data_IF_632390483011
#
_entry.id   IF_632390483011
#
_cell.length_a   1.000
_cell.length_b   1.000
_cell.length_c   1.000
_cell.angle_alpha   90.00
_cell.angle_beta   90.00
_cell.angle_gamma   90.00
#
_symmetry.space_group_name_H-M   'P 1'
#
loop_
_entity.id
_entity.type
_entity.pdbx_description
1 polymer ?
#
# COMPACT_ATOMS: atom_id res chain seq x y z
N UNK A 1 -16.23 -15.21 22.98
CA UNK A 1 -15.81 -13.63 22.92
C UNK A 1 -16.32 -13.23 20.92
N UNK A 2 -17.17 -12.42 21.31
CA UNK A 2 -17.75 -11.67 20.20
C UNK A 2 -16.23 -10.87 19.21
N UNK A 3 -16.13 -11.14 18.11
CA UNK A 3 -15.09 -10.44 17.15
C UNK A 3 -15.80 -9.53 16.97
N UNK A 4 -15.74 -8.19 17.35
CA UNK A 4 -16.14 -7.26 16.41
C UNK A 4 -15.86 -6.66 15.26
N UNK A 5 -16.78 -6.69 14.28
CA UNK A 5 -16.00 -6.62 13.24
C UNK A 5 -14.65 -5.41 12.35
N UNK A 6 -13.78 -5.81 11.97
CA UNK A 6 -12.72 -4.72 12.23
C UNK A 6 -13.05 -3.88 11.20
N UNK A 7 -13.26 -2.51 11.62
CA UNK A 7 -13.72 -1.44 10.90
C UNK A 7 -12.57 -1.49 9.15
N UNK A 8 -13.14 -1.44 8.39
CA UNK A 8 -12.35 -1.51 7.11
C UNK A 8 -11.39 0.13 6.92
N UNK A 9 -10.00 -0.41 7.12
CA UNK A 9 -9.12 0.96 7.06
C UNK A 9 -8.44 0.90 5.31
N UNK A 10 -8.96 1.53 4.67
CA UNK A 10 -8.39 1.74 3.55
C UNK A 10 -6.86 2.06 3.72
N UNK A 11 -6.22 1.38 2.26
CA UNK A 11 -4.65 2.19 2.12
C UNK A 11 -4.39 3.45 1.75
N UNK A 12 -3.39 4.02 2.12
CA UNK A 12 -3.32 5.27 2.48
C UNK A 12 -2.54 5.75 1.01
N UNK A 13 -2.59 6.84 0.61
CA UNK A 13 -1.93 7.24 -0.91
C UNK A 13 -0.48 7.26 -1.00
N UNK A 14 -0.56 7.55 -0.21
CA UNK A 14 1.18 8.28 0.53
C UNK A 14 1.58 7.97 1.45
N UNK A 15 1.53 6.83 2.70
CA UNK A 15 1.63 6.61 4.11
C UNK A 15 2.23 4.73 3.97
N UNK A 16 2.54 4.78 4.98
CA UNK A 16 3.00 3.65 5.53
C UNK A 16 2.21 3.25 6.69
N UNK A 17 1.57 1.75 6.35
CA UNK A 17 0.50 1.01 7.58
C UNK A 17 1.13 0.21 8.43
N UNK A 18 0.98 -0.01 9.19
CA UNK A 18 1.33 -1.14 10.02
C UNK A 18 0.15 -2.14 9.46
N UNK A 19 0.59 -3.55 9.03
CA UNK A 19 -0.42 -4.88 8.83
C UNK A 19 -1.60 -5.19 9.55
N UNK A 20 -1.48 -4.86 11.17
CA UNK A 20 -2.16 -5.13 11.80
C UNK A 20 -3.61 -4.23 11.71
N UNK A 21 -3.38 -3.38 11.00
CA UNK A 21 -4.86 -2.22 11.17
C UNK A 21 -5.28 -2.21 9.16
N UNK A 22 -4.09 -3.01 8.65
CA UNK A 22 -5.41 -3.19 7.02
C UNK A 22 -5.64 -4.38 6.71
N UNK A 23 -7.09 -4.13 6.21
CA UNK A 23 -7.79 -5.12 4.93
C UNK A 23 -7.63 -5.59 3.86
N UNK A 24 -7.23 -6.12 3.54
CA UNK A 24 -6.58 -6.27 1.81
C UNK A 24 -8.13 -6.23 1.36
N UNK A 25 -8.47 -6.26 0.41
CA UNK A 25 -9.90 -6.36 -0.65
C UNK A 25 -10.19 -7.26 -0.92
N UNK A 26 -8.81 -7.52 -2.21
CA UNK A 26 -9.13 -8.47 -3.22
C UNK A 26 -7.37 -8.95 -3.61
N UNK A 27 -6.76 -9.71 -3.09
CA UNK A 27 -5.68 -10.14 -2.74
C UNK A 27 -5.28 -11.36 -4.25
N UNK A 28 -4.35 -11.20 -4.94
CA UNK A 28 -4.47 -12.27 -6.13
C UNK A 28 -3.37 -13.10 -5.67
N UNK A 29 -1.97 -12.42 -6.13
CA UNK A 29 -0.90 -12.81 -5.75
C UNK A 29 0.16 -12.80 -4.63
N UNK A 30 0.58 -13.78 -4.29
CA UNK A 30 1.86 -13.40 -3.30
C UNK A 30 3.33 -14.08 -4.05
N UNK A 31 4.16 -12.90 -3.47
CA UNK A 31 5.46 -13.32 -4.07
C UNK A 31 6.70 -13.24 -2.78
N UNK A 32 8.28 -13.86 -2.77
CA UNK A 32 9.09 -13.13 -2.39
C UNK A 32 10.33 -12.83 -2.60
N UNK A 33 10.57 -11.17 -2.57
CA UNK A 33 11.73 -10.97 -3.13
C UNK A 33 13.28 -11.79 -2.85
N UNK A 34 13.78 -11.76 -3.32
CA UNK A 34 15.13 -12.88 -3.22
C UNK A 34 16.34 -11.94 -3.06
N UNK A 35 16.12 -10.94 -3.07
CA UNK A 35 17.13 -9.81 -2.55
C UNK A 35 17.34 -9.19 -1.03
N UNK A 36 15.50 -9.49 -0.67
CA UNK A 36 15.92 -9.03 0.81
C UNK A 36 14.24 -9.29 1.34
N UNK A 37 13.80 -10.69 1.18
CA UNK A 37 12.84 -11.54 1.87
C UNK A 37 11.73 -11.08 1.84
N UNK A 38 11.68 -9.84 1.27
CA UNK A 38 10.23 -8.93 1.61
C UNK A 38 9.11 -9.79 1.13
N UNK A 39 7.86 -9.99 1.77
CA UNK A 39 6.60 -10.71 1.06
C UNK A 39 6.19 -9.42 0.30
N UNK A 40 5.47 -9.57 -0.99
CA UNK A 40 4.70 -8.76 -2.00
C UNK A 40 3.55 -9.65 -2.26
N UNK A 41 2.32 -8.29 -2.33
CA UNK A 41 0.88 -8.84 -2.28
C UNK A 41 0.27 -8.04 -3.29
N UNK A 42 -0.23 -8.46 -4.28
CA UNK A 42 -0.63 -7.83 -5.43
C UNK A 42 -2.45 -7.68 -4.92
N UNK A 43 -2.99 -6.77 -4.62
CA UNK A 43 -4.07 -6.41 -4.07
C UNK A 43 -4.84 -5.50 -5.38
N UNK A 44 -6.08 -6.21 -5.49
CA UNK A 44 -6.54 -5.10 -6.97
C UNK A 44 -5.60 -4.88 -8.22
N UNK A 45 -5.07 -3.15 -7.87
CA UNK A 45 -4.49 -2.59 -9.02
C UNK A 45 -3.06 -2.39 -7.81
N UNK A 46 -3.00 -2.47 -7.07
CA UNK A 46 -1.78 -2.07 -6.24
C UNK A 46 -0.87 -3.31 -5.43
N UNK A 47 1.01 -3.29 -5.94
CA UNK A 47 1.51 -4.13 -5.17
C UNK A 47 2.04 -3.30 -3.79
N UNK A 48 1.82 -4.53 -2.88
CA UNK A 48 2.09 -3.93 -1.39
C UNK A 48 3.60 -4.90 -1.39
N UNK A 49 4.16 -4.24 -0.50
CA UNK A 49 5.26 -5.11 0.38
C UNK A 49 5.10 -5.15 1.63
N UNK A 50 5.36 -5.81 2.60
CA UNK A 50 5.25 -5.77 3.75
C UNK A 50 7.04 -6.05 4.39
N UNK A 51 7.44 -4.81 5.38
CA UNK A 51 8.57 -4.98 5.50
C UNK A 51 8.68 -5.93 6.90
N UNK A 52 9.97 -6.52 7.26
CA UNK A 52 10.36 -7.44 8.41
C UNK A 52 10.36 -6.34 9.62
N UNK A 53 9.63 -5.22 9.64
CA UNK A 53 8.92 -4.46 10.75
C UNK A 53 7.26 -4.28 10.95
N UNK A 54 6.95 -5.70 10.07
CA UNK A 54 5.46 -5.68 9.73
C UNK A 54 4.85 -4.32 9.37
N UNK A 55 5.38 -3.42 8.51
CA UNK A 55 4.60 -2.74 7.91
C UNK A 55 4.25 -2.63 6.36
N UNK A 56 3.30 -2.47 5.81
CA UNK A 56 2.63 -2.25 4.55
C UNK A 56 3.37 -1.18 3.70
N UNK A 57 3.90 -1.33 2.72
CA UNK A 57 4.54 0.18 2.04
C UNK A 57 3.76 -0.45 0.35
N UNK A 58 3.44 0.77 -0.18
CA UNK A 58 2.51 0.68 -2.11
C UNK A 58 4.16 0.77 -2.37
N UNK A 59 4.88 -0.38 -3.26
CA UNK A 59 5.33 -0.02 -4.04
C UNK A 59 5.51 -0.48 -5.62
N UNK A 60 3.81 -0.31 -6.22
CA UNK A 60 3.40 -0.54 -7.48
C UNK A 60 1.96 -0.04 -7.77
N UNK A 61 1.83 0.76 -8.33
CA UNK A 61 0.35 1.10 -8.73
C UNK A 61 -0.40 2.37 -7.72
N UNK A 62 -1.51 3.01 -7.78
CA UNK A 62 -2.36 3.86 -6.84
C UNK A 62 -3.48 3.57 -6.56
N UNK A 63 -4.00 3.09 -5.24
CA UNK A 63 -5.41 3.28 -4.85
C UNK A 63 -6.29 3.70 -5.99
N UNK A 64 -7.34 3.82 -6.32
CA UNK A 64 -8.02 4.28 -7.36
C UNK A 64 -8.97 5.34 -6.47
N UNK A 65 -8.91 5.20 -5.39
CA UNK A 65 -9.40 6.57 -4.67
C UNK A 65 -8.56 7.57 -4.69
N UNK A 66 -6.95 7.60 -4.48
CA UNK A 66 -6.56 8.15 -4.44
C UNK A 66 -6.60 9.23 -4.93
N UNK A 67 -6.30 10.92 -4.62
CA UNK A 67 -6.06 11.91 -5.75
C UNK A 67 -5.12 11.56 -6.94
N UNK A 68 -4.84 12.28 -8.46
CA UNK A 68 -3.67 12.10 -8.84
C UNK A 68 -2.80 12.94 -8.29
N UNK A 69 -1.50 11.90 -8.82
CA UNK A 69 -0.43 12.59 -8.11
C UNK A 69 -0.07 14.22 -8.45
N UNK A 70 0.00 15.13 -7.72
CA UNK A 70 0.10 16.25 -8.60
C UNK A 70 1.37 16.68 -9.11
N UNK A 71 1.94 16.20 -10.67
CA UNK A 71 2.95 16.48 -10.70
C UNK A 71 3.48 17.65 -10.69
N UNK A 72 4.44 18.38 -9.61
CA UNK A 72 5.36 18.96 -9.42
C UNK A 72 6.61 18.85 -10.27
N UNK A 73 6.17 18.59 -12.45
CA UNK A 73 7.17 18.24 -12.80
C UNK A 73 7.53 20.21 -13.12
N UNK A 74 6.99 21.40 -12.85
CA UNK A 74 7.34 22.51 -13.16
C UNK A 74 8.11 22.92 -11.30
N UNK A 75 9.23 22.85 -12.05
CA UNK A 75 10.01 23.42 -10.97
C UNK A 75 9.68 25.36 -10.44
N UNK A 76 9.75 25.07 -8.99
CA UNK A 76 9.01 26.21 -8.17
C UNK A 76 10.23 27.50 -9.08
N UNK A 77 9.72 28.20 -10.03
CA UNK A 77 10.75 29.56 -10.11
C UNK A 77 11.29 29.67 -11.60
N UNK A 78 9.99 28.88 -12.78
CA UNK A 78 10.02 29.34 -14.00
C UNK A 78 8.73 30.58 -13.85
N UNK A 79 8.90 31.72 -13.77
CA UNK A 79 7.70 33.18 -13.56
C UNK A 79 8.73 34.36 -13.40
#
# INVERSE_FOLDING_TARGET
TQAQPREWTPMPCDDILSAERVSLKWPTSLSINPLDDSLHILDHSIVLKLTSDFKLVTVAGRPVYCPPRHSSFLPSGVL
#
